data_IF_581529737312
#
_entry.id   IF_581529737312
#
_cell.length_a   1.000
_cell.length_b   1.000
_cell.length_c   1.000
_cell.angle_alpha   90.00
_cell.angle_beta   90.00
_cell.angle_gamma   90.00
#
_symmetry.space_group_name_H-M   'P 1'
#
loop_
_entity.id
_entity.type
_entity.pdbx_description
1 polymer ?
#
# COMPACT_ATOMS: atom_id res chain seq x y z
N UNK A 1 13.05 16.90 36.28
CA UNK A 1 12.79 17.73 34.85
C UNK A 1 11.12 18.54 34.81
N UNK A 2 11.33 20.30 34.98
CA UNK A 2 10.06 21.03 34.86
C UNK A 2 9.89 20.65 33.46
N UNK A 3 8.83 20.98 33.57
CA UNK A 3 7.93 21.29 31.66
C UNK A 3 8.24 22.41 31.04
N UNK A 4 9.00 23.69 31.89
CA UNK A 4 9.41 24.64 31.52
C UNK A 4 10.76 24.21 30.44
N UNK A 5 11.82 23.28 30.92
CA UNK A 5 13.09 23.01 30.05
C UNK A 5 12.64 22.23 28.97
N UNK A 6 11.66 21.42 28.67
CA UNK A 6 11.45 20.56 27.58
C UNK A 6 10.75 21.62 26.84
N UNK A 7 10.40 22.43 26.92
CA UNK A 7 9.31 23.47 25.90
C UNK A 7 10.97 24.46 25.07
N UNK A 8 11.78 25.02 26.28
CA UNK A 8 13.01 25.72 25.50
C UNK A 8 13.97 24.85 24.71
N UNK A 9 14.02 23.42 25.35
CA UNK A 9 14.84 22.68 24.00
C UNK A 9 13.96 22.13 23.66
N UNK A 10 12.90 22.00 23.34
CA UNK A 10 12.09 22.15 21.93
C UNK A 10 12.33 23.43 21.10
N UNK A 11 11.88 24.27 21.56
CA UNK A 11 12.07 26.37 20.44
C UNK A 11 13.85 26.34 20.07
N UNK A 12 14.87 25.58 20.95
CA UNK A 12 15.93 25.90 20.50
C UNK A 12 16.35 25.07 19.19
N UNK A 13 16.31 23.74 19.20
CA UNK A 13 16.13 22.36 18.49
C UNK A 13 15.41 22.88 17.34
N UNK A 14 14.31 23.55 17.27
CA UNK A 14 13.23 23.13 16.12
C UNK A 14 13.72 24.85 14.99
N UNK A 15 14.43 25.80 16.09
CA UNK A 15 14.29 26.91 15.42
C UNK A 15 15.65 26.25 14.87
N UNK A 16 17.01 25.49 15.37
CA UNK A 16 18.06 25.61 14.57
C UNK A 16 17.90 25.01 13.40
N UNK A 17 16.74 23.70 13.22
CA UNK A 17 16.56 22.31 12.32
C UNK A 17 15.95 23.24 11.21
N UNK A 18 14.71 24.11 11.50
CA UNK A 18 13.38 24.17 10.78
C UNK A 18 13.88 25.74 10.07
N UNK A 19 15.10 26.48 10.96
CA UNK A 19 15.17 27.94 10.32
C UNK A 19 15.50 27.63 8.61
N UNK A 20 16.17 26.32 8.36
CA UNK A 20 16.65 26.12 7.35
C UNK A 20 14.89 25.89 6.27
N UNK A 21 13.95 25.56 6.71
CA UNK A 21 13.01 25.58 6.14
C UNK A 21 11.91 26.44 5.94
N UNK A 22 11.74 27.51 4.35
CA UNK A 22 10.98 28.85 4.37
C UNK A 22 9.57 28.26 5.07
N UNK A 23 9.19 29.25 5.69
CA UNK A 23 7.86 29.62 6.21
C UNK A 23 7.07 28.25 6.88
N UNK A 24 8.23 27.40 7.38
CA UNK A 24 7.92 26.26 8.77
C UNK A 24 7.45 26.65 10.09
N UNK A 25 8.40 28.30 10.36
CA UNK A 25 7.76 28.55 11.50
C UNK A 25 6.66 29.08 11.42
N UNK A 26 6.28 29.92 10.37
CA UNK A 26 4.75 30.33 10.27
C UNK A 26 3.70 29.64 10.05
N UNK A 27 4.07 28.11 9.32
CA UNK A 27 3.00 27.12 9.33
C UNK A 27 2.80 26.53 10.54
N UNK A 28 4.18 26.06 11.42
CA UNK A 28 3.53 26.08 13.33
C UNK A 28 3.18 26.32 14.07
N UNK A 29 2.88 27.91 13.74
CA UNK A 29 2.34 28.89 14.61
C UNK A 29 1.10 28.85 14.22
N UNK A 30 0.68 29.01 12.67
CA UNK A 30 -0.60 28.99 12.19
C UNK A 30 -1.27 27.66 13.21
N UNK A 31 -0.98 26.65 12.87
CA UNK A 31 -1.54 25.66 13.21
C UNK A 31 -1.80 25.40 14.69
N UNK A 32 -0.60 25.71 15.91
CA UNK A 32 -0.49 25.93 16.77
C UNK A 32 -1.49 26.87 17.38
N UNK A 33 -1.66 28.13 16.53
CA UNK A 33 -2.82 29.14 16.91
C UNK A 33 -3.87 28.23 16.73
N UNK A 34 -4.50 27.85 15.58
CA UNK A 34 -5.77 27.63 14.96
C UNK A 34 -6.21 25.87 16.17
N UNK A 35 -5.59 25.51 16.50
CA UNK A 35 -5.80 24.18 17.33
C UNK A 35 -5.29 24.67 19.01
N UNK A 36 -6.54 25.58 19.52
CA UNK A 36 -6.90 24.98 20.95
C UNK A 36 -6.34 24.06 22.06
N UNK A 37 -5.92 22.66 21.53
CA UNK A 37 -6.65 21.74 21.92
C UNK A 37 -4.95 21.01 22.57
N UNK A 38 -4.46 21.18 23.61
CA UNK A 38 -2.94 20.09 23.95
C UNK A 38 -2.75 19.01 23.61
N UNK A 39 -3.87 17.96 22.82
CA UNK A 39 -3.67 17.35 22.68
C UNK A 39 -2.78 17.45 21.18
N UNK A 40 -3.37 18.48 20.55
CA UNK A 40 -2.92 18.12 18.62
C UNK A 40 -1.05 18.87 18.72
N UNK A 41 -1.10 19.81 20.01
CA UNK A 41 -0.03 20.23 20.10
C UNK A 41 1.11 19.33 20.75
N UNK A 42 0.46 18.43 21.20
CA UNK A 42 1.36 17.25 21.75
C UNK A 42 1.90 16.71 20.77
N UNK A 43 0.92 16.27 19.76
CA UNK A 43 1.19 15.47 18.37
C UNK A 43 2.32 16.37 17.34
N UNK A 44 2.40 17.45 17.22
CA UNK A 44 2.59 18.56 16.66
C UNK A 44 4.39 18.43 16.86
N UNK A 45 4.58 18.78 18.44
CA UNK A 45 5.55 18.34 19.38
C UNK A 45 6.45 17.48 18.89
N UNK A 46 5.55 16.07 19.51
CA UNK A 46 6.72 14.89 19.28
C UNK A 46 6.78 14.53 18.02
N UNK A 47 5.90 14.92 16.65
CA UNK A 47 5.93 14.55 15.10
C UNK A 47 7.80 15.73 14.81
N UNK A 48 7.71 16.95 15.25
CA UNK A 48 8.92 17.90 15.23
C UNK A 48 10.17 17.54 15.71
N UNK A 49 9.90 17.09 17.02
CA UNK A 49 10.84 16.63 18.18
C UNK A 49 12.09 14.86 17.25
N UNK A 50 10.98 14.28 16.80
CA UNK A 50 11.60 13.11 15.94
C UNK A 50 12.05 13.32 14.78
N UNK A 51 11.52 14.55 14.15
CA UNK A 51 11.95 15.14 12.56
C UNK A 51 13.08 15.79 12.77
N UNK A 52 13.86 16.47 13.75
CA UNK A 52 14.62 17.91 14.39
C UNK A 52 15.75 15.94 14.40
N UNK A 53 15.63 15.33 15.58
CA UNK A 53 16.60 14.36 15.10
C UNK A 53 17.15 13.43 14.59
N UNK A 54 15.90 13.35 13.89
CA UNK A 54 16.83 13.47 11.71
C UNK A 54 17.34 13.86 11.17
N UNK A 55 17.24 15.61 11.12
CA UNK A 55 18.10 16.30 10.47
C UNK A 55 19.49 16.79 11.53
N UNK A 56 19.42 16.60 12.68
CA UNK A 56 20.87 16.57 13.65
C UNK A 56 21.56 15.31 13.23
N UNK A 57 21.37 14.27 13.07
CA UNK A 57 21.82 12.88 12.84
C UNK A 57 22.50 12.56 11.54
N UNK A 58 21.86 13.42 10.33
CA UNK A 58 22.26 13.41 8.77
C UNK A 58 22.62 14.45 8.89
N UNK A 59 23.76 14.74 8.20
CA UNK A 59 24.82 16.20 7.83
C UNK A 59 24.17 16.43 6.59
N UNK A 60 24.03 15.07 5.67
CA UNK A 60 24.33 15.38 4.23
C UNK A 60 22.96 15.52 3.58
N UNK A 61 22.05 16.60 4.34
CA UNK A 61 20.80 16.82 3.70
C UNK A 61 20.63 17.77 2.70
N UNK A 62 20.02 17.34 1.57
CA UNK A 62 19.74 18.01 0.29
C UNK A 62 19.17 19.29 0.75
N UNK A 63 20.04 20.18 1.08
CA UNK A 63 19.52 21.93 1.28
C UNK A 63 18.90 22.41 -0.13
N UNK A 64 19.09 22.15 -1.09
CA UNK A 64 18.80 22.80 -2.34
C UNK A 64 17.37 22.18 -2.41
N UNK A 65 16.61 20.96 -2.26
CA UNK A 65 15.29 21.09 -2.34
C UNK A 65 14.33 21.32 -1.34
N UNK A 66 14.85 21.39 -0.10
CA UNK A 66 14.62 22.12 1.05
C UNK A 66 13.65 23.56 0.87
N UNK A 67 14.34 23.94 -0.31
CA UNK A 67 13.85 25.38 -0.94
C UNK A 67 12.36 25.41 -1.37
N UNK A 68 12.13 24.65 -1.88
CA UNK A 68 11.93 24.39 -3.69
C UNK A 68 9.82 24.38 -3.09
N UNK A 69 8.76 24.68 -3.64
CA UNK A 69 7.68 25.30 -3.37
C UNK A 69 6.85 23.76 -3.45
N UNK A 70 7.66 22.82 -4.23
CA UNK A 70 6.96 21.44 -4.36
C UNK A 70 7.16 20.65 -2.75
N UNK A 71 8.08 20.94 -2.20
CA UNK A 71 8.46 20.41 -0.46
C UNK A 71 7.99 20.99 0.31
N UNK A 72 7.83 22.45 0.48
CA UNK A 72 7.17 23.19 1.16
C UNK A 72 5.82 23.17 1.32
N UNK A 73 4.83 22.76 -0.03
CA UNK A 73 3.67 22.47 -0.17
C UNK A 73 3.41 21.09 0.63
N UNK A 74 4.07 20.13 0.62
CA UNK A 74 4.14 18.86 0.71
C UNK A 74 4.50 19.13 2.30
N UNK A 75 5.13 19.28 3.06
CA UNK A 75 5.80 19.37 4.23
C UNK A 75 4.36 20.67 4.90
N UNK A 76 3.97 21.53 4.53
CA UNK A 76 2.69 22.14 5.19
C UNK A 76 0.98 20.83 5.29
N UNK A 77 1.49 20.46 4.25
CA UNK A 77 -0.05 19.35 3.77
C UNK A 77 0.75 17.79 4.88
N UNK A 78 1.41 17.70 5.36
CA UNK A 78 2.18 16.40 6.33
C UNK A 78 1.54 17.25 7.65
N UNK A 79 2.79 18.59 8.35
CA UNK A 79 1.91 18.54 9.04
C UNK A 79 0.75 19.10 9.71
N UNK A 80 -0.75 19.47 8.51
CA UNK A 80 -1.47 19.71 8.81
C UNK A 80 -2.39 18.08 9.43
N UNK A 81 -2.11 17.40 8.84
CA UNK A 81 -2.32 15.72 8.32
C UNK A 81 -1.68 15.01 9.75
N UNK A 82 -0.35 15.61 10.59
CA UNK A 82 -0.13 15.05 11.83
C UNK A 82 -0.97 15.57 12.67
N UNK A 83 -1.47 16.72 13.17
CA UNK A 83 -2.22 17.47 14.44
C UNK A 83 -3.41 17.12 13.93
N UNK A 84 -4.30 16.52 13.05
CA UNK A 84 -5.48 15.57 13.11
C UNK A 84 -5.25 13.86 12.96
N UNK A 85 -4.15 12.84 13.28
CA UNK A 85 -4.06 11.99 13.40
C UNK A 85 -3.64 11.24 14.40
N UNK A 86 -4.15 10.51 14.75
CA UNK A 86 -4.27 9.36 16.36
C UNK A 86 -3.12 8.26 15.99
N UNK A 87 -2.84 8.15 14.84
CA UNK A 87 -1.86 6.64 14.40
C UNK A 87 -0.56 7.05 14.40
N UNK A 88 -0.13 6.61 15.71
CA UNK A 88 1.42 6.34 15.23
C UNK A 88 2.04 5.78 13.75
N UNK A 89 1.45 4.90 13.42
CA UNK A 89 2.30 4.11 12.62
C UNK A 89 1.72 5.23 11.19
N UNK A 90 0.94 5.92 11.24
CA UNK A 90 0.54 6.99 10.41
C UNK A 90 1.64 7.80 10.06
N UNK A 91 1.91 8.66 11.60
CA UNK A 91 2.52 9.86 11.78
C UNK A 91 4.34 9.67 11.27
N UNK A 92 4.35 7.81 11.87
CA UNK A 92 5.86 7.63 11.42
C UNK A 92 6.06 7.51 9.44
N UNK A 93 4.91 7.14 8.66
CA UNK A 93 5.07 7.03 7.23
C UNK A 93 5.16 8.51 7.15
N UNK A 94 4.16 9.41 7.35
CA UNK A 94 4.67 10.75 7.16
C UNK A 94 5.86 11.13 7.42
N UNK A 95 6.55 11.10 8.33
CA UNK A 95 7.99 11.01 8.87
C UNK A 95 8.79 10.96 7.52
N UNK A 96 8.59 9.42 6.97
CA UNK A 96 9.21 8.95 5.99
C UNK A 96 9.28 9.15 4.77
N UNK A 97 8.11 10.06 4.26
CA UNK A 97 7.73 10.66 2.95
C UNK A 97 8.07 11.89 2.98
N UNK A 98 8.39 12.38 3.99
CA UNK A 98 9.01 14.13 3.86
C UNK A 98 10.32 13.94 3.92
N UNK A 99 11.23 12.91 4.89
CA UNK A 99 12.65 12.78 4.18
C UNK A 99 12.60 11.92 2.99
N UNK A 100 12.21 11.22 2.68
CA UNK A 100 12.59 10.63 0.94
C UNK A 100 12.53 11.75 0.24
N UNK A 101 11.34 12.62 0.20
CA UNK A 101 11.37 13.50 -0.88
C UNK A 101 12.24 14.89 -0.47
N UNK A 102 12.13 14.95 0.81
CA UNK A 102 14.08 15.77 0.98
C UNK A 102 14.86 15.79 0.35
N UNK A 103 15.43 14.24 0.28
CA UNK A 103 16.86 13.54 -0.37
C UNK A 103 16.64 13.78 -1.39
N UNK A 104 15.62 12.74 -2.09
CA UNK A 104 15.32 12.49 -3.45
C UNK A 104 14.17 12.94 -4.11
N UNK A 105 13.95 14.28 -4.52
CA UNK A 105 12.16 14.62 -4.63
C UNK A 105 12.04 14.14 -5.66
N UNK A 106 10.99 13.55 -6.30
CA UNK A 106 9.89 12.85 -6.96
C UNK A 106 9.80 13.90 -8.08
N UNK A 107 9.28 13.34 -9.18
CA UNK A 107 9.16 13.98 -10.47
C UNK A 107 7.83 14.08 -10.18
N UNK A 108 6.88 13.06 -9.42
CA UNK A 108 5.62 12.80 -9.56
C UNK A 108 4.80 14.03 -8.38
N UNK A 109 4.90 15.12 -8.03
CA UNK A 109 4.47 14.87 -6.91
C UNK A 109 3.03 14.78 -6.38
N UNK A 110 2.34 15.00 -7.40
CA UNK A 110 1.33 15.22 -7.42
C UNK A 110 0.70 13.30 -7.20
N UNK A 111 1.19 12.89 -7.36
CA UNK A 111 1.21 11.19 -7.19
C UNK A 111 1.83 10.73 -5.13
N UNK A 112 2.53 12.12 -5.13
CA UNK A 112 2.89 11.86 -3.19
C UNK A 112 2.07 12.12 -2.80
N UNK A 113 1.34 13.73 -3.12
CA UNK A 113 0.08 13.76 -2.81
C UNK A 113 -1.33 13.37 -2.50
N UNK A 114 -1.33 12.61 -3.48
CA UNK A 114 -2.54 11.33 -3.74
C UNK A 114 -2.20 10.38 -2.92
N UNK A 115 -1.06 9.91 -2.71
CA UNK A 115 -0.57 8.64 -1.32
C UNK A 115 -1.05 9.18 -0.24
N UNK A 116 -0.84 10.89 -0.03
CA UNK A 116 -0.51 11.38 1.53
C UNK A 116 -1.96 10.83 1.43
N UNK A 117 -2.79 11.57 0.88
CA UNK A 117 -4.37 11.40 1.17
C UNK A 117 -4.97 9.61 1.53
N UNK A 118 -4.34 8.44 0.83
CA UNK A 118 -4.55 7.87 0.63
C UNK A 118 -3.89 7.41 2.40
N UNK A 119 -3.03 7.62 2.28
CA UNK A 119 -2.20 7.23 4.35
C UNK A 119 -3.33 7.75 5.03
N UNK A 120 -3.48 8.79 4.91
CA UNK A 120 -4.40 9.77 5.85
C UNK A 120 -5.88 8.83 5.96
N UNK A 121 -6.66 8.43 4.68
CA UNK A 121 -8.13 8.22 4.83
C UNK A 121 -8.27 6.86 5.14
N UNK A 122 -6.97 5.81 4.73
CA UNK A 122 -7.52 4.41 5.08
C UNK A 122 -6.98 3.93 6.58
N UNK A 123 -7.61 3.64 7.03
CA UNK A 123 -7.24 2.26 8.50
C UNK A 123 -6.63 1.10 7.94
N UNK A 124 -5.66 0.85 9.37
CA UNK A 124 -4.78 -0.40 9.52
C UNK A 124 -5.50 -1.41 8.73
N UNK A 125 -6.64 -1.40 9.06
CA UNK A 125 -7.15 -3.15 8.34
C UNK A 125 -7.89 -2.78 6.94
N UNK A 126 -7.54 -2.16 6.40
CA UNK A 126 -7.93 -1.52 4.91
C UNK A 126 -6.54 -1.92 4.39
N UNK A 127 -5.29 -0.80 5.30
CA UNK A 127 -3.85 -1.20 4.70
C UNK A 127 -3.51 -2.74 4.60
N UNK A 128 -3.83 -3.49 5.51
CA UNK A 128 -3.84 -5.11 6.08
C UNK A 128 -4.92 -5.73 4.83
N UNK A 129 -6.06 -5.45 4.58
CA UNK A 129 -6.95 -5.96 3.66
C UNK A 129 -6.39 -6.13 2.09
N UNK A 130 -5.85 -4.58 1.79
CA UNK A 130 -4.85 -4.11 0.51
C UNK A 130 -4.09 -5.29 0.52
N UNK A 131 -2.77 -4.96 1.43
CA UNK A 131 -1.40 -5.33 1.23
C UNK A 131 -1.70 -6.92 1.14
N UNK A 132 -2.30 -7.74 1.89
CA UNK A 132 -2.95 -9.21 1.51
C UNK A 132 -3.40 -9.40 0.40
N UNK A 133 -3.82 -8.37 -0.19
CA UNK A 133 -4.86 -8.75 -1.52
C UNK A 133 -3.76 -8.54 -3.07
N UNK A 134 -2.59 -7.90 -2.41
CA UNK A 134 -1.21 -8.00 -3.51
C UNK A 134 -1.03 -8.94 -4.30
N UNK A 135 -1.13 -10.19 -3.72
CA UNK A 135 -1.28 -11.61 -3.93
C UNK A 135 -2.26 -11.66 -5.36
N UNK A 136 -3.59 -10.85 -5.45
CA UNK A 136 -3.88 -11.53 -6.77
C UNK A 136 -4.32 -10.48 -7.69
N UNK A 137 -3.49 -10.67 -8.42
CA UNK A 137 -2.85 -9.93 -9.88
C UNK A 137 -2.95 -10.21 -10.80
N UNK A 138 -2.77 -10.01 -12.22
CA UNK A 138 -3.03 -10.14 -13.66
C UNK A 138 -2.07 -11.42 -13.76
N UNK A 139 -0.94 -12.30 -13.22
CA UNK A 139 -0.34 -12.82 -12.74
C UNK A 139 -1.03 -14.41 -12.35
N UNK A 140 -1.57 -13.94 -10.95
CA UNK A 140 -2.63 -15.13 -10.25
C UNK A 140 -3.64 -15.62 -11.06
N UNK A 141 -4.20 -13.95 -12.02
CA UNK A 141 -5.50 -14.81 -12.84
C UNK A 141 -4.73 -15.35 -14.03
N UNK A 142 -3.46 -14.98 -14.38
CA UNK A 142 -3.43 -15.92 -15.72
C UNK A 142 -3.14 -17.35 -15.39
N UNK A 143 -2.62 -17.77 -14.57
CA UNK A 143 -2.23 -18.94 -13.38
C UNK A 143 -3.62 -19.63 -13.59
N UNK A 144 -4.66 -18.68 -12.95
CA UNK A 144 -5.90 -19.51 -12.96
C UNK A 144 -6.83 -20.01 -14.63
N UNK A 145 -6.68 -19.16 -15.66
CA UNK A 145 -7.14 -19.03 -17.08
C UNK A 145 -6.12 -20.51 -17.47
N UNK A 146 -4.85 -19.80 -17.10
CA UNK A 146 -3.59 -20.91 -17.99
C UNK A 146 -4.34 -22.80 -17.19
N UNK A 147 -4.57 -22.97 -16.19
CA UNK A 147 -4.97 -23.67 -15.34
C UNK A 147 -6.04 -24.44 -15.70
N UNK A 148 -7.11 -23.85 -16.20
CA UNK A 148 -8.47 -23.97 -16.63
C UNK A 148 -8.48 -24.53 -17.93
N UNK A 149 -7.38 -23.84 -18.87
CA UNK A 149 -7.02 -24.35 -19.96
C UNK A 149 -6.78 -26.00 -20.43
N UNK A 150 -5.71 -26.04 -19.40
CA UNK A 150 -5.20 -27.27 -18.87
C UNK A 150 -6.34 -28.77 -18.83
N UNK A 151 -7.38 -27.99 -17.70
CA UNK A 151 -8.16 -28.91 -17.32
C UNK A 151 -8.83 -29.46 -18.47
N UNK A 152 -8.81 -28.49 -19.40
CA UNK A 152 -9.95 -28.72 -20.46
C UNK A 152 -9.22 -29.63 -21.68
N UNK A 153 -7.97 -29.29 -21.35
CA UNK A 153 -6.78 -30.56 -22.80
C UNK A 153 -6.92 -31.45 -21.97
N UNK A 154 -6.86 -31.99 -20.79
CA UNK A 154 -6.73 -33.30 -20.48
C UNK A 154 -8.28 -33.97 -20.67
N UNK A 155 -9.40 -33.32 -20.30
CA UNK A 155 -10.71 -34.09 -20.49
C UNK A 155 -11.30 -33.91 -22.31
N UNK A 156 -10.61 -33.29 -23.08
CA UNK A 156 -10.90 -33.15 -24.08
C UNK A 156 -11.46 -34.69 -24.79
N UNK A 157 -12.40 -34.99 -25.08
CA UNK A 157 -12.57 -36.72 -26.16
C UNK A 157 -11.79 -36.52 -26.76
N UNK A 158 -11.90 -35.57 -28.22
CA UNK A 158 -11.33 -35.92 -29.61
C UNK A 158 -9.78 -36.16 -29.80
N UNK A 159 -8.99 -36.40 -28.46
CA UNK A 159 -7.76 -37.42 -28.71
C UNK A 159 -7.71 -38.59 -27.99
N UNK A 160 -9.23 -38.86 -27.42
CA UNK A 160 -8.89 -40.45 -26.51
C UNK A 160 -9.91 -41.39 -27.74
N UNK A 161 -11.02 -41.07 -28.36
CA UNK A 161 -11.43 -42.34 -29.28
C UNK A 161 -11.27 -41.97 -30.37
N UNK A 162 -10.54 -41.85 -31.45
CA UNK A 162 -11.01 -41.70 -32.70
C UNK A 162 -9.78 -41.64 -33.90
N UNK A 163 -8.12 -41.14 -32.98
CA UNK A 163 -7.04 -41.01 -34.04
C UNK A 163 -6.47 -42.68 -34.00
N UNK A 164 -6.23 -43.76 -34.75
CA UNK A 164 -4.91 -44.62 -34.94
C UNK A 164 -3.62 -43.95 -34.26
N UNK A 165 -3.67 -43.49 -33.28
CA UNK A 165 -2.04 -42.73 -32.83
C UNK A 165 -1.35 -43.87 -33.09
N UNK A 166 -0.14 -44.31 -33.45
CA UNK A 166 0.79 -45.13 -33.57
C UNK A 166 1.78 -45.68 -31.85
N UNK A 167 2.31 -46.16 -31.71
CA UNK A 167 3.13 -46.24 -30.33
C UNK A 167 3.72 -44.96 -30.16
N UNK A 168 4.39 -44.12 -30.96
CA UNK A 168 5.18 -42.98 -31.06
C UNK A 168 3.99 -41.40 -30.14
N UNK A 169 2.93 -41.34 -30.78
CA UNK A 169 2.21 -40.76 -30.86
C UNK A 169 1.22 -41.02 -29.65
N UNK A 170 0.99 -42.40 -29.26
CA UNK A 170 0.51 -43.05 -27.37
C UNK A 170 1.24 -42.61 -26.41
N UNK A 171 2.61 -41.98 -26.70
CA UNK A 171 3.76 -42.30 -25.87
C UNK A 171 3.74 -40.08 -25.49
N UNK A 172 3.63 -39.47 -26.56
CA UNK A 172 3.64 -38.09 -27.02
C UNK A 172 2.57 -37.64 -25.79
N UNK A 173 1.49 -38.44 -26.37
CA UNK A 173 -0.11 -38.00 -25.41
C UNK A 173 0.52 -38.04 -24.13
N UNK A 174 0.61 -39.55 -23.68
CA UNK A 174 1.06 -39.68 -22.37
C UNK A 174 1.33 -38.36 -21.71
N UNK A 175 2.87 -38.19 -22.55
CA UNK A 175 3.98 -37.58 -21.76
C UNK A 175 3.83 -36.26 -21.64
N UNK A 176 2.49 -35.35 -22.43
CA UNK A 176 1.83 -34.71 -22.29
C UNK A 176 0.84 -34.21 -21.09
N UNK A 177 0.21 -35.32 -20.89
CA UNK A 177 -0.99 -35.59 -19.98
C UNK A 177 0.18 -35.28 -18.82
N UNK A 178 1.25 -36.18 -18.27
CA UNK A 178 1.83 -36.05 -17.44
C UNK A 178 1.86 -34.69 -16.89
N UNK A 179 3.18 -34.18 -17.94
CA UNK A 179 3.24 -33.13 -17.89
C UNK A 179 2.11 -31.34 -17.75
N UNK A 180 1.16 -31.70 -18.01
CA UNK A 180 -0.62 -31.42 -17.90
C UNK A 180 -0.54 -31.24 -16.37
N UNK A 181 -0.92 -32.37 -15.95
CA UNK A 181 -1.39 -32.78 -14.93
C UNK A 181 0.17 -32.14 -13.20
N UNK A 182 1.50 -32.05 -13.58
CA UNK A 182 2.47 -31.64 -13.37
C UNK A 182 2.26 -30.26 -13.08
N UNK A 183 1.87 -29.48 -14.03
CA UNK A 183 2.11 -28.06 -14.35
C UNK A 183 0.38 -27.34 -13.57
N UNK A 184 -0.79 -28.09 -13.47
CA UNK A 184 -2.27 -27.66 -12.67
C UNK A 184 -1.66 -28.08 -11.36
N UNK A 185 -0.94 -29.50 -10.81
CA UNK A 185 -0.64 -29.52 -9.74
C UNK A 185 0.60 -28.27 -8.89
N UNK A 186 1.22 -27.62 -9.60
CA UNK A 186 2.18 -26.64 -9.26
C UNK A 186 1.78 -25.03 -9.02
N UNK A 187 0.76 -25.17 -10.26
CA UNK A 187 -0.11 -23.84 -9.71
C UNK A 187 -1.06 -24.14 -8.38
N UNK A 188 -1.71 -25.13 -8.61
CA UNK A 188 -2.83 -25.21 -7.31
C UNK A 188 -2.14 -25.44 -6.23
N UNK A 189 -0.69 -25.86 -5.74
CA UNK A 189 0.13 -25.81 -4.91
C UNK A 189 0.38 -24.71 -4.36
N UNK A 190 0.97 -23.90 -5.78
CA UNK A 190 1.25 -22.42 -5.06
C UNK A 190 -0.14 -21.03 -5.06
N UNK A 191 -1.38 -21.37 -4.94
CA UNK A 191 -2.52 -20.74 -5.24
C UNK A 191 -3.03 -21.24 -3.17
N UNK A 192 -2.50 -22.33 -3.18
CA UNK A 192 -3.88 -22.87 -2.11
C UNK A 192 -3.63 -21.91 -0.72
N UNK A 193 -2.94 -21.72 -0.51
CA UNK A 193 -2.36 -20.74 0.80
C UNK A 193 -3.26 -19.01 0.35
N UNK A 194 -2.80 -18.70 -0.87
CA UNK A 194 -3.69 -17.49 -1.53
C UNK A 194 -5.18 -17.42 -0.59
N UNK A 195 -5.90 -18.49 -1.36
CA UNK A 195 -7.53 -18.12 -0.69
C UNK A 195 -7.76 -17.59 0.16
N UNK A 196 -7.23 -17.91 1.64
CA UNK A 196 -7.40 -17.79 2.77
C UNK A 196 -8.00 -16.15 2.94
N UNK A 197 -7.06 -15.25 2.20
CA UNK A 197 -6.87 -14.33 2.26
C UNK A 197 -8.22 -13.15 1.36
N UNK A 198 -9.09 -14.07 1.03
CA UNK A 198 -10.28 -13.77 0.67
C UNK A 198 -11.23 -13.74 1.48
N UNK A 199 -11.17 -14.63 2.47
CA UNK A 199 -11.86 -14.35 3.63
C UNK A 199 -11.88 -13.78 4.66
N UNK A 200 -12.95 -13.13 5.44
CA UNK A 200 -13.03 -12.24 6.45
C UNK A 200 -12.26 -12.63 7.83
N UNK A 201 -12.37 -13.68 8.01
CA UNK A 201 -11.48 -14.65 9.05
C UNK A 201 -10.03 -14.19 9.16
N UNK A 202 -9.49 -14.59 8.11
CA UNK A 202 -7.84 -14.22 7.89
C UNK A 202 -7.87 -12.84 8.25
N UNK A 203 -8.30 -11.82 8.52
CA UNK A 203 -8.19 -10.57 8.92
C UNK A 203 -8.89 -10.49 10.01
N UNK A 204 -9.33 -11.31 10.87
CA UNK A 204 -9.92 -10.97 12.21
C UNK A 204 -10.80 -9.90 12.18
N UNK A 205 -11.68 -10.07 11.59
CA UNK A 205 -12.90 -9.27 10.58
C UNK A 205 -13.76 -10.36 10.56
N UNK A 206 -15.31 -9.19 10.88
CA UNK A 206 -16.72 -9.77 10.41
C UNK A 206 -16.47 -9.39 8.75
N UNK A 207 -17.74 -10.22 8.50
CA UNK A 207 -17.94 -9.97 6.77
C UNK A 207 -18.52 -8.82 6.36
N UNK A 208 -19.22 -8.53 7.14
CA UNK A 208 -20.32 -7.03 6.77
C UNK A 208 -18.90 -6.04 6.73
N UNK A 209 -17.82 -5.97 7.85
CA UNK A 209 -16.60 -5.25 7.97
C UNK A 209 -15.58 -5.26 6.73
N UNK A 210 -15.61 -6.62 6.52
CA UNK A 210 -14.58 -6.99 5.58
C UNK A 210 -15.39 -6.50 4.25
N UNK A 211 -15.89 -6.86 3.97
CA UNK A 211 -17.13 -6.73 2.59
C UNK A 211 -16.90 -5.00 2.44
N UNK A 212 -17.00 -3.79 3.82
CA UNK A 212 -17.24 -2.71 3.46
C UNK A 212 -15.78 -1.81 3.07
N UNK A 213 -14.47 -2.29 3.53
CA UNK A 213 -12.93 -2.23 3.37
C UNK A 213 -12.94 -2.11 2.19
N UNK A 214 -13.42 -3.54 1.03
CA UNK A 214 -13.36 -4.04 -0.17
C UNK A 214 -14.02 -2.72 -1.04
N UNK A 215 -14.98 -2.52 -0.57
CA UNK A 215 -15.74 -1.12 -1.15
C UNK A 215 -15.01 -0.09 -1.12
N UNK A 216 -14.50 0.40 -0.13
CA UNK A 216 -13.43 1.22 0.26
C UNK A 216 -12.35 1.07 -0.48
N UNK A 217 -11.67 0.10 -0.72
CA UNK A 217 -10.54 -0.03 -1.55
C UNK A 217 -10.66 0.07 -2.93
N UNK A 218 -11.97 -0.19 -3.32
CA UNK A 218 -12.53 0.02 -4.59
C UNK A 218 -12.33 1.09 -5.20
N UNK A 219 -13.67 1.62 -4.42
CA UNK A 219 -13.48 3.56 -4.99
C UNK A 219 -12.08 3.87 -4.81
N UNK A 220 -11.18 3.93 -4.13
CA UNK A 220 -10.41 4.41 -4.18
C UNK A 220 -9.15 4.27 -5.52
N UNK A 221 -9.98 3.16 -6.39
CA UNK A 221 -8.92 2.48 -7.41
C UNK A 221 -7.83 1.77 -6.89
N UNK A 222 -7.97 1.02 -5.50
CA UNK A 222 -6.66 0.17 -5.11
C UNK A 222 -7.30 -1.21 -5.24
N UNK A 223 -8.42 -1.61 -5.69
CA UNK A 223 -8.71 -2.87 -5.82
C UNK A 223 -9.60 -2.62 -7.10
N UNK A 224 -10.18 -3.93 -7.44
CA UNK A 224 -10.58 -3.85 -8.61
C UNK A 224 -11.66 -5.07 -8.65
N UNK A 225 -12.71 -5.40 -9.15
CA UNK A 225 -13.94 -6.99 -9.23
C UNK A 225 -13.65 -7.34 -10.69
N UNK A 226 -12.78 -8.42 -10.37
CA UNK A 226 -12.89 -9.52 -11.58
C UNK A 226 -13.86 -10.14 -11.45
N UNK A 227 -14.61 -10.22 -10.90
CA UNK A 227 -16.12 -11.38 -11.08
C UNK A 227 -17.31 -10.86 -11.67
N UNK A 228 -17.16 -9.83 -12.37
CA UNK A 228 -18.42 -8.93 -13.00
C UNK A 228 -18.38 -9.70 -14.51
N UNK A 229 -19.38 -9.96 -14.82
CA UNK A 229 -19.44 -10.25 -16.01
C UNK A 229 -19.51 -12.14 -15.57
N UNK A 230 -18.62 -12.64 -15.03
CA UNK A 230 -19.14 -14.44 -14.80
C UNK A 230 -19.99 -15.15 -14.31
N UNK A 231 -20.64 -16.20 -14.35
CA UNK A 231 -21.73 -16.36 -14.14
C UNK A 231 -21.18 -16.93 -12.69
N UNK A 232 -22.97 -16.79 -11.88
CA UNK A 232 -22.52 -17.08 -10.45
C UNK A 232 -22.20 -16.16 -9.71
N UNK A 233 -21.67 -14.57 -10.66
CA UNK A 233 -20.81 -13.51 -9.69
C UNK A 233 -21.61 -13.29 -8.58
N UNK A 234 -20.85 -13.25 -7.31
CA UNK A 234 -21.00 -12.37 -5.88
C UNK A 234 -20.05 -11.25 -6.08
N UNK A 235 -20.78 -9.82 -5.87
CA UNK A 235 -20.04 -8.85 -6.13
C UNK A 235 -18.95 -8.72 -4.75
N UNK A 236 -17.95 -8.29 -5.03
CA UNK A 236 -16.55 -8.29 -4.42
C UNK A 236 -16.15 -9.35 -4.03
N UNK A 237 -16.36 -10.61 -4.41
CA UNK A 237 -15.77 -11.88 -3.87
C UNK A 237 -14.23 -11.99 -4.53
N UNK A 238 -14.38 -11.99 -5.72
CA UNK A 238 -13.02 -11.74 -6.99
C UNK A 238 -12.26 -10.33 -6.86
N UNK A 239 -12.43 -9.70 -6.03
CA UNK A 239 -11.12 -8.29 -5.83
C UNK A 239 -9.81 -9.33 -5.96
N UNK A 240 -9.22 -7.97 -6.96
CA UNK A 240 -7.24 -7.99 -7.57
C UNK A 240 -6.95 -6.89 -7.32
N UNK A 241 -5.74 -6.68 -6.96
CA UNK A 241 -4.93 -5.32 -6.59
C UNK A 241 -5.07 -4.88 -8.09
N UNK A 242 -5.19 -3.44 -7.99
CA UNK A 242 -4.87 -2.73 -8.95
C UNK A 242 -3.36 -2.41 -9.53
N UNK A 243 -3.12 -1.99 -10.39
CA UNK A 243 -1.39 -1.35 -10.68
C UNK A 243 -1.08 -0.55 -9.51
N UNK A 244 -1.71 0.63 -9.40
CA UNK A 244 -1.72 1.59 -8.70
C UNK A 244 -1.42 1.79 -7.13
N UNK A 245 -2.79 0.29 -7.10
CA UNK A 245 -2.47 0.01 -5.26
C UNK A 245 -1.13 -0.71 -5.44
N UNK A 246 -0.70 -1.30 -6.09
CA UNK A 246 0.45 -2.24 -6.03
C UNK A 246 1.48 -1.29 -5.65
N UNK A 247 2.01 -0.26 -6.88
CA UNK A 247 2.57 1.13 -6.46
C UNK A 247 2.55 1.49 -5.21
N UNK A 248 1.36 1.79 -4.59
CA UNK A 248 0.97 2.47 -3.29
C UNK A 248 1.22 1.37 -2.25
N UNK A 249 1.19 0.08 -2.06
CA UNK A 249 2.01 -0.47 -1.12
C UNK A 249 3.41 -0.55 -1.18
N UNK A 250 4.10 -0.62 -2.34
CA UNK A 250 5.27 -0.38 -2.25
C UNK A 250 6.40 1.04 -1.72
N UNK A 251 5.07 1.90 -1.94
CA UNK A 251 5.73 3.26 -1.47
C UNK A 251 5.57 3.60 0.16
N UNK A 252 4.42 2.62 0.76
CA UNK A 252 4.62 2.57 2.16
C UNK A 252 5.42 1.65 2.53
N UNK A 253 6.11 1.05 2.22
CA UNK A 253 6.84 -0.45 2.50
C UNK A 253 8.83 0.87 2.81
N UNK A 254 8.72 1.65 1.53
CA UNK A 254 10.07 1.70 1.36
C UNK A 254 9.83 2.63 2.57
#
# INVERSE_FOLDING_TARGET
MTEISKKEIINSLTKSAFSMIPFAGQALNELVFEYNGRLKQKRLNNFIEVLSDYFVQNRDINLKNIKTDDFNDLFESILRKVVTTKSDFKLKRFKKILVKELNNPSKETELISLYLDLISSLSEEELRVLYNHRHFDSIYENELIKRAELYQNLNNPSINENQEIDKLGREIYKNSNISFKDEISRITHKHKYLKKYRKAESHKLDEQKFLFYKQRLFSKGLLTDHGIGKYNYIPFDQMQITEFGKRFIEFIKS
#
